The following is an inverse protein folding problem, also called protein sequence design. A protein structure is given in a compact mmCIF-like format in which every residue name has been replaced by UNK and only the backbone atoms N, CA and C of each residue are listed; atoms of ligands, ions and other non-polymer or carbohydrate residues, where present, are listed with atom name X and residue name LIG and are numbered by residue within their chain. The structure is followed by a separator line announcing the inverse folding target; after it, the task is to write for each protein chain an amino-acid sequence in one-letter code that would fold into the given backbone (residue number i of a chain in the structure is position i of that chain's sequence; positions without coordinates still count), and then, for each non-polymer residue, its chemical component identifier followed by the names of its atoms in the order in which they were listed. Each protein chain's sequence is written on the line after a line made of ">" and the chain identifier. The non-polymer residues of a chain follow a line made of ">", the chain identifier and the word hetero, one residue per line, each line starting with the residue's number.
data_IF_297288936635
#
_entry.id   IF_297288936635
#
_cell.length_a   1.000
_cell.length_b   1.000
_cell.length_c   1.000
_cell.angle_alpha   90.00
_cell.angle_beta   90.00
_cell.angle_gamma   90.00
#
_symmetry.space_group_name_H-M   'P 1'
#
loop_
_entity.id
_entity.type
_entity.pdbx_description
1 polymer ?
#
# COMPACT_ATOMS: atom_id res chain seq x y z
N UNK A 1 -1.87 5.47 5.23
CA UNK A 1 -1.24 4.31 5.21
C UNK A 1 -0.36 3.57 6.51
N UNK A 2 0.20 2.46 7.04
CA UNK A 2 1.04 2.64 7.94
C UNK A 2 1.63 1.36 7.30
N UNK A 3 2.90 0.61 8.16
CA UNK A 3 3.51 -0.36 8.23
C UNK A 3 3.11 -1.60 8.29
N UNK A 4 1.90 -1.49 9.30
CA UNK A 4 0.82 -2.46 9.28
C UNK A 4 0.00 -2.93 7.76
N UNK A 5 -0.44 -1.84 7.27
CA UNK A 5 -1.17 -2.37 6.41
C UNK A 5 -0.60 -2.74 5.43
N UNK A 6 0.55 -2.85 4.77
CA UNK A 6 1.47 -3.27 4.16
C UNK A 6 0.84 -4.65 3.44
N UNK A 7 0.89 -5.80 3.87
CA UNK A 7 0.08 -6.81 4.03
C UNK A 7 -0.93 -6.62 2.87
N UNK A 8 -2.05 -5.92 3.67
CA UNK A 8 -3.25 -6.02 2.83
C UNK A 8 -3.86 -5.36 1.43
N UNK A 9 -2.42 -3.82 1.19
CA UNK A 9 -2.27 -3.36 0.15
C UNK A 9 -1.20 -4.56 -0.80
N UNK A 10 -0.43 -5.90 -0.12
CA UNK A 10 0.56 -6.06 -0.94
C UNK A 10 -0.36 -7.71 -1.76
N UNK A 11 -1.81 -7.49 -0.97
CA UNK A 11 -2.43 -8.85 -1.63
C UNK A 11 -3.08 -7.75 -2.43
N UNK A 12 -3.84 -6.45 -2.54
CA UNK A 12 -4.62 -5.78 -3.52
C UNK A 12 -3.62 -5.64 -4.59
N UNK A 13 -2.34 -5.25 -4.50
CA UNK A 13 -1.14 -4.99 -5.28
C UNK A 13 -1.12 -6.76 -6.69
N UNK A 14 -1.12 -7.55 -5.96
CA UNK A 14 -1.01 -8.83 -7.10
C UNK A 14 -2.31 -9.00 -7.58
N UNK A 15 -3.59 -8.86 -6.82
CA UNK A 15 -4.57 -8.80 -7.42
C UNK A 15 -4.72 -8.41 -9.00
N UNK A 16 -4.51 -7.12 -8.54
CA UNK A 16 -4.82 -5.53 -9.68
C UNK A 16 -3.41 -5.55 -10.58
N UNK A 17 -2.61 -6.24 -10.29
CA UNK A 17 -1.08 -5.68 -11.21
C UNK A 17 -0.40 -7.50 -12.03
N UNK A 18 -0.28 -6.98 -13.09
CA UNK A 18 0.94 -8.41 -13.56
C UNK A 18 1.91 -8.61 -12.62
N UNK A 19 2.69 -7.30 -12.61
CA UNK A 19 3.85 -6.99 -12.22
C UNK A 19 3.60 -6.25 -10.28
N UNK A 20 3.77 -6.76 -9.44
CA UNK A 20 3.15 -6.12 -8.11
C UNK A 20 4.34 -5.23 -7.40
N UNK A 21 4.29 -4.47 -7.19
CA UNK A 21 5.15 -3.75 -6.23
C UNK A 21 5.89 -5.16 -4.98
N UNK A 22 6.94 -4.69 -4.68
CA UNK A 22 7.16 -5.76 -3.87
C UNK A 22 6.79 -4.86 -2.26
N UNK A 23 6.13 -6.17 -1.60
CA UNK A 23 6.40 -5.19 0.06
C UNK A 23 7.47 -4.17 0.95
N UNK A 24 8.28 -4.55 0.07
CA UNK A 24 9.61 -3.66 0.77
C UNK A 24 9.48 -2.21 0.08
N UNK A 25 9.34 -2.24 -1.33
CA UNK A 25 9.08 -0.95 -1.87
C UNK A 25 8.54 -0.16 -1.07
N UNK A 26 6.80 -0.31 -0.39
CA UNK A 26 5.92 0.00 0.07
C UNK A 26 6.88 1.04 1.50
N UNK A 27 7.44 -0.20 2.16
CA UNK A 27 7.78 -0.09 3.60
C UNK A 27 9.09 1.20 3.32
N UNK A 28 10.07 0.99 2.40
CA UNK A 28 10.86 2.24 1.92
C UNK A 28 10.26 3.56 1.76
N UNK A 29 9.29 3.56 0.79
CA UNK A 29 8.97 4.70 0.91
C UNK A 29 8.25 5.24 1.68
N UNK A 30 7.71 4.64 2.56
CA UNK A 30 6.39 5.28 4.31
C UNK A 30 7.74 5.73 5.11
N UNK A 31 9.00 5.24 5.10
CA UNK A 31 10.09 5.07 5.90
C UNK A 31 11.12 6.77 5.25
N UNK A 32 11.39 6.47 4.55
CA UNK A 32 12.40 7.14 3.94
C UNK A 32 11.80 8.58 2.45
N UNK A 33 10.55 8.51 2.08
CA UNK A 33 10.07 9.72 1.72
C UNK A 33 9.06 10.44 2.12
N UNK A 34 8.97 11.23 2.99
CA UNK A 34 8.36 12.28 3.59
C UNK A 34 7.53 12.61 2.76
N UNK A 35 7.43 12.75 1.29
CA UNK A 35 6.36 13.14 0.17
C UNK A 35 5.46 12.36 -0.32
N UNK A 36 5.68 11.08 0.15
CA UNK A 36 4.90 10.29 -0.43
C UNK A 36 3.30 10.07 0.37
N UNK A 37 2.58 9.89 -0.18
CA UNK A 37 1.24 10.11 0.35
C UNK A 37 0.33 9.00 -0.54
N UNK A 38 -0.26 7.66 0.61
CA UNK A 38 -1.09 6.79 1.10
C UNK A 38 -2.38 6.79 1.46
N UNK A 39 -3.66 6.81 0.26
CA UNK A 39 -4.77 6.70 0.68
C UNK A 39 -5.30 5.13 1.10
N UNK A 40 -5.94 4.84 1.88
CA UNK A 40 -6.58 3.50 1.96
C UNK A 40 -7.75 3.79 2.35
N UNK A 41 -8.46 2.82 1.48
CA UNK A 41 -10.14 2.57 1.94
C UNK A 41 -10.34 1.45 2.35
N UNK A 42 -11.25 1.67 3.56
CA UNK A 42 -11.57 0.77 4.07
C UNK A 42 -13.02 0.18 4.40
N UNK A 43 -13.55 -1.02 3.95
CA UNK A 43 -15.03 -1.71 4.18
C UNK A 43 -14.94 -2.53 5.13
N UNK A 44 -15.70 -2.23 6.04
CA UNK A 44 -16.14 -3.20 7.21
C UNK A 44 -14.54 -3.53 8.03
N UNK A 45 -13.74 -2.18 8.48
CA UNK A 45 -12.75 -2.42 8.75
C UNK A 45 -11.21 -3.25 7.91
N UNK A 46 -11.92 -4.06 6.90
CA UNK A 46 -10.29 -4.37 6.17
C UNK A 46 -10.54 -3.41 4.91
N UNK A 47 -9.50 -3.39 4.46
CA UNK A 47 -8.55 -2.44 3.04
C UNK A 47 -9.13 -3.24 1.70
N UNK A 48 -9.45 -2.39 0.40
CA UNK A 48 -10.50 -3.14 -0.13
C UNK A 48 -10.01 -2.42 -1.36
N UNK A 49 -9.09 -1.36 -1.31
CA UNK A 49 -8.47 -0.44 -2.00
C UNK A 49 -7.54 0.21 -1.62
N UNK A 50 -6.53 0.87 -2.31
CA UNK A 50 -5.47 1.82 -1.94
C UNK A 50 -4.97 2.74 -2.99
N UNK A 51 -4.39 3.38 -3.04
CA UNK A 51 -3.82 4.46 -3.79
C UNK A 51 -2.39 5.26 -3.56
N UNK A 52 -1.33 6.06 -4.09
CA UNK A 52 -0.78 7.00 -3.52
C UNK A 52 -0.32 7.24 -4.69
N UNK A 53 0.89 8.61 -4.22
CA UNK A 53 1.75 9.60 -5.17
C UNK A 53 2.76 9.15 -4.14
N UNK A 54 4.12 9.49 -4.86
CA UNK A 54 5.84 9.15 -3.92
C UNK A 54 6.52 9.92 -4.81
#
# INVERSE_FOLDING_TARGET
>A
MTVADIPDVHEIERASFPVPWPAYAFRQELEMNRLARYLLVKAGGEVVAYGGIW
#
